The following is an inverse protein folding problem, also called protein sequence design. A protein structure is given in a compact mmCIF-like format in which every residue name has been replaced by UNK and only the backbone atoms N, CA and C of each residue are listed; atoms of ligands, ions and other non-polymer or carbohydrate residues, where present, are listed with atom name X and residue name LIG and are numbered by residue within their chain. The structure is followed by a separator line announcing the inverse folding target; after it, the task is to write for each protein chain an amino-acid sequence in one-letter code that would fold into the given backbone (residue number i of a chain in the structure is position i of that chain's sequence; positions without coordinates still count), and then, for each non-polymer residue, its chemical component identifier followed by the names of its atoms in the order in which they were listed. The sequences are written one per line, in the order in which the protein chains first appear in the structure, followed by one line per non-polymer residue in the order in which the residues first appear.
data_IF_021817575694
#
_entry.id   IF_021817575694
#
_cell.length_a   1.000
_cell.length_b   1.000
_cell.length_c   1.000
_cell.angle_alpha   90.00
_cell.angle_beta   90.00
_cell.angle_gamma   90.00
#
_symmetry.space_group_name_H-M   'P 1'
#
loop_
_entity.id
_entity.type
_entity.pdbx_description
1 polymer ?
#
# COMPACT_ATOMS: atom_id res chain seq x y z
N UNK A 1 17.28 -47.98 39.83
CA UNK A 1 15.53 -46.81 40.24
C UNK A 1 15.78 -45.77 39.41
N UNK A 2 14.25 -46.55 38.71
CA UNK A 2 13.89 -45.34 37.80
C UNK A 2 12.49 -44.88 38.62
N UNK A 3 12.34 -43.31 38.34
CA UNK A 3 11.54 -42.87 38.87
C UNK A 3 10.86 -41.88 37.76
N UNK A 4 10.02 -42.64 37.17
CA UNK A 4 9.23 -41.53 36.11
C UNK A 4 8.42 -40.35 36.90
N UNK A 5 8.51 -39.39 36.10
CA UNK A 5 7.64 -38.37 36.36
C UNK A 5 6.14 -38.18 35.84
N UNK A 6 4.83 -38.57 36.35
CA UNK A 6 3.96 -38.76 35.40
C UNK A 6 2.92 -37.56 36.38
N UNK A 7 3.47 -36.31 34.97
CA UNK A 7 2.28 -34.92 35.47
C UNK A 7 0.87 -35.48 34.53
N UNK A 8 -0.10 -36.15 35.11
CA UNK A 8 -1.04 -36.09 34.56
C UNK A 8 -1.87 -34.84 34.23
N UNK A 9 -2.23 -34.41 33.08
CA UNK A 9 -3.03 -33.28 32.25
C UNK A 9 -4.51 -32.27 33.48
N UNK A 10 -4.79 -32.99 34.52
CA UNK A 10 -5.82 -32.70 35.19
C UNK A 10 -6.04 -31.75 36.36
N UNK A 11 -4.60 -31.22 36.45
CA UNK A 11 -4.16 -30.50 37.58
C UNK A 11 -4.31 -28.85 37.01
N UNK A 12 -4.15 -28.67 35.94
CA UNK A 12 -3.64 -27.00 34.96
C UNK A 12 -4.83 -26.75 34.30
N UNK A 13 -6.01 -27.20 34.33
CA UNK A 13 -7.35 -27.13 33.66
C UNK A 13 -8.33 -26.18 34.48
N UNK A 14 -8.31 -25.87 35.76
CA UNK A 14 -9.27 -25.67 37.03
C UNK A 14 -9.23 -23.97 36.63
N UNK A 15 -10.09 -23.56 35.93
CA UNK A 15 -10.28 -21.98 35.81
C UNK A 15 -10.35 -21.54 34.21
N UNK A 16 -10.40 -22.46 33.10
CA UNK A 16 -10.27 -21.96 32.10
C UNK A 16 -11.67 -22.49 31.41
N UNK A 17 -12.30 -21.49 31.06
CA UNK A 17 -13.99 -21.42 30.29
C UNK A 17 -13.81 -22.59 29.46
N UNK A 18 -14.58 -23.71 29.31
CA UNK A 18 -14.50 -24.69 28.30
C UNK A 18 -14.68 -23.92 26.40
N UNK A 19 -13.70 -24.35 25.51
CA UNK A 19 -13.96 -24.24 24.47
C UNK A 19 -15.21 -24.45 23.67
N UNK A 20 -16.10 -23.66 23.85
CA UNK A 20 -17.54 -24.60 23.03
C UNK A 20 -16.71 -24.83 21.55
N UNK A 21 -17.05 -25.91 20.71
CA UNK A 21 -16.68 -26.76 19.55
C UNK A 21 -16.91 -25.69 18.60
N UNK A 22 -18.33 -24.77 18.26
CA UNK A 22 -18.17 -23.93 17.45
C UNK A 22 -17.44 -22.58 17.71
N UNK A 23 -16.49 -22.66 18.32
CA UNK A 23 -14.94 -21.59 18.38
C UNK A 23 -14.09 -22.20 17.58
N UNK A 24 -14.22 -24.38 17.45
CA UNK A 24 -12.86 -24.80 16.98
C UNK A 24 -13.25 -25.17 15.39
N UNK A 25 -14.27 -25.04 14.77
CA UNK A 25 -14.89 -25.36 13.35
C UNK A 25 -14.50 -24.18 12.67
N UNK A 26 -13.91 -24.34 11.71
CA UNK A 26 -13.15 -23.42 10.43
C UNK A 26 -14.85 -22.86 10.21
N UNK A 27 -15.25 -21.68 10.00
CA UNK A 27 -16.10 -20.98 9.06
C UNK A 27 -15.98 -21.33 7.87
N UNK A 28 -17.14 -22.23 7.00
CA UNK A 28 -17.43 -22.61 5.63
C UNK A 28 -17.34 -21.12 4.54
N UNK A 29 -16.17 -21.37 3.77
CA UNK A 29 -15.77 -20.60 2.71
C UNK A 29 -15.61 -18.83 3.15
N UNK A 30 -15.23 -18.99 4.47
CA UNK A 30 -13.99 -17.75 4.69
C UNK A 30 -12.24 -18.34 5.09
N UNK A 31 -11.59 -17.68 4.77
CA UNK A 31 -10.27 -17.90 4.44
C UNK A 31 -9.83 -18.14 6.12
N UNK A 32 -8.97 -19.12 6.42
CA UNK A 32 -8.66 -19.17 8.14
C UNK A 32 -7.28 -18.99 7.94
N UNK A 33 -6.97 -17.72 9.10
CA UNK A 33 -5.95 -17.37 9.70
C UNK A 33 -5.22 -18.19 10.33
N UNK A 34 -3.88 -18.48 10.49
CA UNK A 34 -2.96 -19.45 10.92
C UNK A 34 -3.82 -19.31 12.85
N UNK A 35 -3.36 -20.22 13.57
CA UNK A 35 -4.02 -20.76 14.90
C UNK A 35 -4.28 -19.70 16.07
N UNK A 36 -2.55 -19.04 15.73
CA UNK A 36 -2.19 -17.84 17.16
C UNK A 36 -2.87 -16.91 16.83
N UNK A 37 -3.14 -16.47 15.50
CA UNK A 37 -3.72 -15.33 15.51
C UNK A 37 -5.11 -15.29 15.16
N UNK A 38 -5.84 -16.16 14.50
CA UNK A 38 -6.79 -16.22 14.37
C UNK A 38 -8.08 -15.71 15.54
N UNK A 39 -7.92 -15.98 16.28
CA UNK A 39 -8.70 -15.87 18.07
C UNK A 39 -8.89 -13.99 17.96
N UNK A 40 -7.76 -13.37 17.67
CA UNK A 40 -7.29 -11.76 17.67
C UNK A 40 -8.14 -11.32 16.63
N UNK A 41 -8.13 -12.08 15.31
CA UNK A 41 -8.91 -11.38 14.31
C UNK A 41 -10.33 -11.62 14.29
N UNK A 42 -10.71 -12.85 15.11
CA UNK A 42 -12.24 -12.83 14.96
C UNK A 42 -12.41 -11.87 15.94
N UNK A 43 -11.92 -11.64 17.35
CA UNK A 43 -12.50 -10.63 17.89
C UNK A 43 -12.34 -9.37 17.59
N UNK A 44 -11.49 -8.83 16.51
CA UNK A 44 -11.77 -7.38 16.08
C UNK A 44 -12.90 -7.42 14.68
N UNK A 45 -12.97 -8.47 14.33
CA UNK A 45 -14.46 -8.28 13.56
C UNK A 45 -15.47 -8.48 14.06
N UNK A 46 -15.57 -9.10 14.97
CA UNK A 46 -17.27 -9.50 15.95
C UNK A 46 -17.47 -8.44 17.18
N UNK A 47 -16.26 -7.83 17.19
CA UNK A 47 -16.11 -6.70 18.17
C UNK A 47 -17.16 -5.65 18.06
N UNK A 48 -18.10 -4.93 18.47
CA UNK A 48 -19.29 -4.01 17.84
C UNK A 48 -18.03 -2.59 18.26
N UNK A 49 -18.50 -1.63 17.16
CA UNK A 49 -17.20 -0.03 17.46
C UNK A 49 -17.36 0.02 18.48
N UNK A 50 -18.49 0.17 19.19
CA UNK A 50 -18.01 1.32 20.51
C UNK A 50 -17.53 -0.21 21.96
N UNK A 51 -17.51 -0.78 21.41
CA UNK A 51 -16.58 -1.99 22.52
C UNK A 51 -15.35 -2.24 22.15
N UNK A 52 -15.03 -1.94 20.99
CA UNK A 52 -13.82 -2.54 20.45
C UNK A 52 -12.42 -2.04 21.12
N UNK A 53 -12.20 -0.60 21.53
CA UNK A 53 -11.24 -0.01 22.08
C UNK A 53 -11.35 -0.28 23.50
N UNK A 54 -12.40 -0.72 24.48
CA UNK A 54 -11.94 -1.13 25.42
C UNK A 54 -11.83 -2.66 25.79
N UNK A 55 -12.42 -3.38 24.43
CA UNK A 55 -11.78 -4.65 24.69
C UNK A 55 -10.25 -5.01 24.13
N UNK A 56 -9.65 -4.09 23.12
CA UNK A 56 -8.10 -4.46 22.91
C UNK A 56 -7.62 -3.63 24.07
N UNK A 57 -8.19 -2.76 24.23
CA UNK A 57 -7.55 -2.10 25.67
C UNK A 57 -7.03 -2.83 26.77
N UNK A 58 -8.27 -3.32 27.49
CA UNK A 58 -8.13 -4.31 28.38
C UNK A 58 -6.93 -5.70 28.14
N UNK A 59 -7.05 -6.52 26.92
CA UNK A 59 -5.94 -7.28 26.74
C UNK A 59 -4.66 -6.46 26.21
N UNK A 60 -4.75 -5.55 26.06
CA UNK A 60 -3.00 -5.03 25.94
C UNK A 60 -2.51 -4.57 27.30
N UNK A 61 -3.32 -4.23 28.48
CA UNK A 61 -3.04 -4.32 30.13
C UNK A 61 -2.54 -5.83 30.71
N UNK A 62 -3.14 -6.80 29.81
CA UNK A 62 -2.53 -7.73 30.17
C UNK A 62 -1.99 -8.73 29.09
N UNK A 63 -1.21 -7.69 28.69
CA UNK A 63 0.40 -8.53 28.02
C UNK A 63 -0.09 -8.74 26.33
N UNK A 64 -1.35 -8.32 26.03
CA UNK A 64 -1.31 -8.31 24.48
C UNK A 64 0.00 -7.76 23.42
N UNK A 65 0.59 -8.24 23.01
CA UNK A 65 1.72 -7.74 22.23
C UNK A 65 1.52 -5.98 21.24
N UNK A 66 2.10 -5.59 20.98
CA UNK A 66 1.82 -4.47 19.55
C UNK A 66 1.75 -5.11 18.53
N UNK A 67 2.57 -5.91 18.35
CA UNK A 67 2.83 -6.65 17.12
C UNK A 67 1.53 -7.66 16.67
N UNK A 68 1.46 -8.19 17.80
CA UNK A 68 -0.17 -9.33 17.21
C UNK A 68 -1.58 -8.19 17.08
N UNK A 69 -1.45 -6.88 17.75
CA UNK A 69 -2.42 -6.22 17.48
C UNK A 69 -2.82 -5.59 15.95
N UNK A 70 -1.19 -5.11 15.80
CA UNK A 70 -1.06 -4.63 14.09
C UNK A 70 -0.98 -5.67 13.30
N UNK A 71 -0.72 -6.95 13.67
CA UNK A 71 -0.94 -8.19 12.61
C UNK A 71 -2.74 -8.46 12.51
N UNK A 72 -2.92 -8.86 13.55
CA UNK A 72 -4.55 -9.05 13.57
C UNK A 72 -5.31 -7.98 12.77
N UNK A 73 -5.47 -6.50 13.21
CA UNK A 73 -5.73 -5.11 12.46
C UNK A 73 -5.77 -5.57 10.71
N UNK A 74 -4.22 -5.72 9.84
CA UNK A 74 -4.21 -5.97 9.10
C UNK A 74 -5.29 -7.19 8.90
N UNK A 75 -5.01 -8.40 9.25
CA UNK A 75 -5.14 -9.45 8.78
C UNK A 75 -7.04 -9.56 8.37
N UNK A 76 -7.66 -8.75 9.74
CA UNK A 76 -9.16 -8.15 9.78
C UNK A 76 -9.32 -7.68 8.36
N UNK A 77 -8.80 -6.49 8.29
CA UNK A 77 -8.90 -5.96 7.10
C UNK A 77 -8.87 -6.33 5.77
N UNK A 78 -7.47 -7.05 5.39
CA UNK A 78 -7.86 -8.39 4.05
C UNK A 78 -8.38 -9.22 3.68
N UNK A 79 -9.21 -9.74 5.04
CA UNK A 79 -10.40 -10.71 4.78
C UNK A 79 -11.40 -10.41 4.84
N UNK A 80 -12.13 -9.21 5.39
CA UNK A 80 -13.50 -8.53 5.25
C UNK A 80 -13.55 -6.96 4.63
N UNK A 81 -12.91 -6.76 4.23
CA UNK A 81 -13.11 -5.47 3.16
C UNK A 81 -12.41 -5.38 1.94
N UNK A 82 -13.21 -5.39 0.97
CA UNK A 82 -12.62 -5.61 -0.36
C UNK A 82 -12.26 -4.11 -0.92
N UNK A 83 -11.17 -4.79 -1.62
CA UNK A 83 -10.57 -3.35 -2.63
C UNK A 83 -11.24 -3.30 -3.73
N UNK A 84 -12.03 -3.53 -4.00
CA UNK A 84 -12.83 -3.39 -5.13
C UNK A 84 -14.59 -2.29 -4.42
N UNK A 85 -14.84 -1.71 -5.62
CA UNK A 85 -14.89 -1.39 -7.19
C UNK A 85 -13.67 -0.48 -7.34
N UNK A 86 -12.86 0.10 -6.54
CA UNK A 86 -11.90 0.83 -6.34
C UNK A 86 -11.08 0.42 -5.20
N UNK A 87 -9.65 0.33 -5.43
CA UNK A 87 -8.52 0.35 -4.36
C UNK A 87 -8.50 1.48 -4.07
N UNK A 88 -8.92 1.70 -2.63
CA UNK A 88 -8.91 3.16 -1.87
C UNK A 88 -10.37 2.81 -1.02
N UNK A 89 -10.79 4.28 -0.65
CA UNK A 89 -12.12 4.35 0.29
C UNK A 89 -12.05 3.31 1.20
N UNK A 90 -12.82 2.76 1.34
CA UNK A 90 -13.05 1.61 2.79
C UNK A 90 -12.18 1.10 3.11
N UNK A 91 -11.46 0.64 1.28
CA UNK A 91 -9.99 -0.32 1.64
C UNK A 91 -8.39 0.75 2.23
N UNK A 92 -9.00 1.88 2.78
CA UNK A 92 -7.67 2.93 3.56
C UNK A 92 -7.55 1.94 4.84
N UNK A 93 -8.56 0.84 5.49
CA UNK A 93 -8.29 0.52 6.52
C UNK A 93 -7.63 -0.42 6.66
N UNK A 94 -6.51 -0.81 5.41
CA UNK A 94 -5.92 -1.99 5.31
C UNK A 94 -4.29 -1.04 4.55
N UNK A 95 -4.65 -0.38 3.69
CA UNK A 95 -3.66 0.40 3.40
C UNK A 95 -2.62 1.64 4.42
N UNK A 96 -3.66 1.98 5.61
CA UNK A 96 -2.94 2.62 6.25
C UNK A 96 -2.50 1.99 7.54
N UNK A 97 -2.54 0.68 7.77
CA UNK A 97 -2.23 0.54 8.69
C UNK A 97 -0.19 0.27 9.32
N UNK A 98 0.61 0.20 7.53
CA UNK A 98 1.87 0.64 7.88
C UNK A 98 1.70 2.34 8.57
N UNK A 99 1.07 3.41 7.56
CA UNK A 99 1.28 4.70 8.19
C UNK A 99 0.81 4.67 9.25
N UNK A 100 0.38 3.92 10.18
CA UNK A 100 -0.52 4.32 11.56
C UNK A 100 0.69 3.82 12.70
N UNK A 101 1.26 2.52 11.75
CA UNK A 101 2.56 2.21 12.26
C UNK A 101 3.59 2.91 12.35
N UNK A 102 3.93 3.87 11.43
CA UNK A 102 5.10 4.58 11.20
C UNK A 102 4.53 6.05 12.47
N UNK A 103 3.44 6.42 12.49
CA UNK A 103 2.82 7.15 13.32
C UNK A 103 2.97 7.16 15.23
N UNK A 104 2.67 5.59 15.14
CA UNK A 104 3.03 4.97 16.58
C UNK A 104 4.47 5.38 16.95
N UNK A 105 5.66 4.86 16.01
CA UNK A 105 6.83 5.14 16.57
C UNK A 105 7.70 6.27 16.34
N UNK A 106 6.94 6.87 16.20
CA UNK A 106 7.07 8.87 15.66
C UNK A 106 6.50 9.54 16.85
N UNK A 107 5.06 9.31 17.79
CA UNK A 107 4.42 9.40 18.97
C UNK A 107 5.50 9.10 20.04
N UNK A 108 5.50 10.53 21.11
CA UNK A 108 5.76 9.86 22.44
C UNK A 108 5.33 8.38 23.22
N UNK A 109 5.95 7.81 23.79
CA UNK A 109 5.78 6.73 24.91
C UNK A 109 4.22 6.50 24.43
N UNK A 110 4.02 7.47 25.85
CA UNK A 110 2.46 7.59 25.91
C UNK A 110 1.15 7.68 25.33
N UNK A 111 1.86 8.40 24.00
CA UNK A 111 1.08 8.34 22.66
C UNK A 111 0.53 7.08 21.61
N UNK A 112 1.76 6.05 21.64
CA UNK A 112 2.01 5.35 20.85
C UNK A 112 0.68 4.54 20.08
N UNK A 113 0.09 4.24 21.14
CA UNK A 113 -1.05 3.64 21.12
C UNK A 113 -2.40 4.22 20.25
N UNK A 114 -2.32 5.34 20.17
CA UNK A 114 -3.15 6.04 19.35
C UNK A 114 -3.65 5.96 18.37
N UNK A 115 -2.46 5.80 17.24
CA UNK A 115 -2.64 5.67 16.00
C UNK A 115 -3.05 4.57 15.63
N UNK A 116 -2.52 3.19 16.22
CA UNK A 116 -3.51 2.04 16.40
C UNK A 116 -5.19 1.87 16.67
N UNK A 117 -5.13 2.43 17.96
CA UNK A 117 -6.55 2.45 17.96
C UNK A 117 -7.49 3.77 17.14
N UNK A 118 -6.96 4.34 16.47
CA UNK A 118 -7.75 4.92 15.67
C UNK A 118 -7.87 4.16 14.13
N UNK A 119 -6.73 3.22 13.81
CA UNK A 119 -7.18 2.48 12.24
C UNK A 119 -8.02 1.21 12.94
N UNK A 120 -8.19 0.56 13.93
CA UNK A 120 -8.93 -0.01 14.26
C UNK A 120 -10.63 0.56 14.36
N UNK A 121 -10.37 1.59 14.94
CA UNK A 121 -12.11 2.41 14.41
C UNK A 121 -11.93 2.63 13.16
N UNK A 122 -11.22 2.78 12.80
CA UNK A 122 -11.37 3.33 10.68
C UNK A 122 -12.17 1.70 10.17
N UNK A 123 -11.06 0.97 10.63
CA UNK A 123 -11.30 -0.82 9.83
C UNK A 123 -12.62 -1.01 10.57
N UNK A 124 -13.72 -0.98 11.61
CA UNK A 124 -14.93 -1.33 12.10
C UNK A 124 -15.74 -0.40 11.06
N UNK A 125 -15.62 0.95 10.83
CA UNK A 125 -16.47 2.19 9.78
C UNK A 125 -16.02 1.27 8.62
N UNK A 126 -15.05 1.21 7.56
CA UNK A 126 -14.67 0.20 6.45
C UNK A 126 -15.55 -1.09 6.40
N UNK A 127 -15.33 -2.13 7.35
CA UNK A 127 -16.86 -3.19 7.74
C UNK A 127 -17.78 -2.84 7.21
N UNK A 128 -18.11 -1.83 8.29
CA UNK A 128 -19.89 -1.66 8.17
C UNK A 128 -19.95 -1.59 6.87
N UNK A 129 -18.98 -0.44 5.90
CA UNK A 129 -19.51 0.13 4.96
C UNK A 129 -19.93 -1.16 3.91
N UNK A 130 -18.58 -1.88 3.98
CA UNK A 130 -18.51 -3.49 3.07
C UNK A 130 -19.81 -4.20 3.32
N UNK A 131 -20.39 -4.40 4.64
CA UNK A 131 -21.39 -5.24 4.81
C UNK A 131 -22.42 -4.32 4.03
N UNK A 132 -22.50 -3.24 4.31
CA UNK A 132 -23.59 -2.19 3.39
C UNK A 132 -23.44 -2.86 1.69
N UNK A 133 -22.21 -2.91 0.96
CA UNK A 133 -21.93 -3.52 -0.16
C UNK A 133 -22.27 -4.43 -0.72
N UNK A 134 -22.48 -5.09 0.37
CA UNK A 134 -22.36 -7.05 -0.24
C UNK A 134 -21.83 -8.07 0.58
N UNK A 135 -21.07 -7.58 1.78
CA UNK A 135 -20.36 -8.13 2.53
C UNK A 135 -19.19 -9.31 2.44
N UNK A 136 -18.38 -8.69 1.81
CA UNK A 136 -17.63 -9.59 1.16
C UNK A 136 -17.06 -10.02 1.95
N UNK A 137 -16.03 -11.39 1.72
CA UNK A 137 -15.11 -11.92 2.70
C UNK A 137 -14.34 -12.70 1.51
N UNK A 138 -13.04 -12.67 1.95
CA UNK A 138 -12.20 -13.58 1.35
C UNK A 138 -12.52 -14.86 1.55
N UNK A 139 -12.32 -15.42 0.36
CA UNK A 139 -12.92 -16.87 0.18
C UNK A 139 -12.00 -17.87 0.71
N UNK A 140 -11.43 -19.12 0.52
CA UNK A 140 -10.57 -20.10 0.93
C UNK A 140 -10.06 -20.19 -0.61
N UNK A 141 -8.28 -20.25 -0.47
CA UNK A 141 -8.22 -20.27 -1.50
C UNK A 141 -8.56 -21.57 -2.35
N UNK A 142 -8.20 -21.88 -3.47
CA UNK A 142 -8.64 -23.27 -4.21
C UNK A 142 -7.15 -23.83 -4.35
N UNK A 143 -6.99 -25.05 -3.36
CA UNK A 143 -6.01 -25.75 -3.19
C UNK A 143 -5.47 -26.36 -4.53
N UNK A 144 -6.13 -26.48 -4.92
CA UNK A 144 -5.68 -28.14 -6.56
C UNK A 144 -5.37 -27.46 -7.63
N UNK A 145 -5.50 -25.95 -6.73
CA UNK A 145 -5.28 -24.78 -8.43
C UNK A 145 -3.61 -24.07 -7.95
N UNK A 146 -3.17 -24.29 -6.81
CA UNK A 146 -2.06 -23.72 -6.19
C UNK A 146 -0.55 -24.37 -7.17
N UNK A 147 -0.31 -23.67 -7.91
CA UNK A 147 1.54 -24.08 -9.08
C UNK A 147 2.36 -24.85 -8.03
N UNK A 148 3.24 -25.47 -8.23
CA UNK A 148 4.44 -25.72 -7.82
C UNK A 148 5.69 -24.76 -8.26
N UNK A 149 6.48 -25.07 -6.95
CA UNK A 149 7.78 -23.92 -6.68
C UNK A 149 8.08 -23.81 -7.95
N UNK A 150 8.27 -24.53 -9.27
CA UNK A 150 8.95 -24.21 -10.37
C UNK A 150 8.24 -23.69 -11.29
N UNK A 151 6.89 -23.24 -11.15
CA UNK A 151 6.01 -23.20 -12.02
C UNK A 151 5.03 -21.58 -11.63
N UNK A 152 5.43 -21.38 -10.23
CA UNK A 152 4.52 -20.57 -10.04
C UNK A 152 4.47 -19.11 -10.00
N UNK A 153 6.18 -18.90 -10.64
CA UNK A 153 6.54 -17.37 -11.23
C UNK A 153 5.61 -16.98 -12.15
N UNK A 154 5.89 -17.93 -13.19
CA UNK A 154 5.80 -18.06 -14.78
C UNK A 154 3.95 -17.99 -15.04
N UNK A 155 2.80 -18.93 -13.92
CA UNK A 155 1.36 -18.43 -13.57
C UNK A 155 1.24 -17.33 -13.12
N UNK A 156 1.77 -16.90 -12.13
CA UNK A 156 1.92 -15.66 -11.47
C UNK A 156 1.83 -14.48 -12.73
N UNK A 157 2.91 -14.69 -13.63
CA UNK A 157 3.30 -13.37 -14.52
C UNK A 157 2.43 -13.55 -15.49
N UNK A 158 1.86 -14.47 -16.48
CA UNK A 158 0.78 -15.10 -16.79
C UNK A 158 -0.40 -14.50 -16.67
N UNK A 159 -1.25 -14.88 -15.36
CA UNK A 159 -2.58 -14.70 -14.66
C UNK A 159 -2.44 -12.74 -14.48
N UNK A 160 -1.22 -12.13 -14.01
CA UNK A 160 -0.91 -10.70 -13.72
C UNK A 160 -1.23 -9.96 -15.78
N UNK A 161 -0.47 -10.89 -16.69
CA UNK A 161 -0.65 -10.27 -17.82
C UNK A 161 -1.59 -10.38 -18.22
N UNK A 162 -2.82 -11.20 -18.04
CA UNK A 162 -4.27 -11.66 -18.83
C UNK A 162 -5.05 -10.90 -18.12
N UNK A 163 -5.08 -10.30 -17.28
CA UNK A 163 -6.01 -10.13 -15.71
C UNK A 163 -6.72 -10.95 -15.34
N UNK A 164 -6.42 -12.32 -15.06
CA UNK A 164 -7.17 -13.51 -14.75
C UNK A 164 -7.29 -13.30 -13.29
N UNK A 165 -8.32 -13.18 -12.87
CA UNK A 165 -8.56 -12.79 -11.31
C UNK A 165 -8.07 -14.29 -10.37
N UNK A 166 -8.65 -15.29 -10.84
CA UNK A 166 -8.55 -16.74 -10.01
C UNK A 166 -7.19 -17.11 -10.51
N UNK A 167 -6.94 -17.69 -11.50
CA UNK A 167 -5.29 -17.74 -11.38
C UNK A 167 -4.36 -16.84 -10.56
N UNK A 168 -4.52 -15.57 -10.86
CA UNK A 168 -3.93 -14.96 -10.13
C UNK A 168 -3.61 -14.99 -8.46
N UNK A 169 -5.32 -15.55 -7.63
CA UNK A 169 -5.53 -15.71 -6.50
C UNK A 169 -4.71 -17.13 -5.80
N UNK A 170 -4.73 -18.25 -6.85
CA UNK A 170 -3.86 -19.36 -6.44
C UNK A 170 -2.32 -19.31 -6.66
N UNK A 171 -1.67 -18.51 -7.31
CA UNK A 171 -0.75 -18.19 -7.82
C UNK A 171 -0.40 -17.23 -6.61
N UNK A 172 -0.89 -16.87 -6.35
CA UNK A 172 -0.51 -15.34 -5.22
C UNK A 172 -0.38 -16.49 -3.61
N UNK A 173 -1.19 -17.09 -3.70
CA UNK A 173 -1.39 -18.81 -2.34
C UNK A 173 0.43 -19.31 -3.02
N UNK A 174 0.40 -19.44 -3.80
CA UNK A 174 1.82 -20.06 -3.73
C UNK A 174 2.93 -19.62 -3.32
N UNK A 175 3.09 -18.23 -4.20
CA UNK A 175 3.80 -17.30 -4.03
C UNK A 175 4.70 -16.85 -2.52
N UNK A 176 3.02 -16.93 -1.66
CA UNK A 176 3.58 -16.93 -0.15
C UNK A 176 4.27 -17.86 0.45
N UNK A 177 3.72 -18.85 -0.07
CA UNK A 177 3.72 -20.44 0.78
C UNK A 177 5.09 -20.75 0.50
N UNK A 178 6.19 -20.23 -0.63
CA UNK A 178 6.97 -20.92 -1.41
C UNK A 178 8.08 -19.98 -2.40
N UNK A 179 8.44 -18.43 -1.78
CA UNK A 179 8.74 -17.77 -1.99
C UNK A 179 9.47 -17.03 -1.03
N UNK A 180 10.49 -16.57 -1.31
CA UNK A 180 11.22 -15.37 -0.11
C UNK A 180 10.96 -13.78 -0.33
N UNK A 181 10.80 -13.18 0.83
CA UNK A 181 9.97 -12.22 0.51
C UNK A 181 10.68 -11.21 -0.85
N UNK A 182 12.27 -11.03 -0.76
CA UNK A 182 12.78 -10.65 -1.52
C UNK A 182 11.73 -10.39 -3.35
N UNK A 183 11.71 -11.61 -3.27
CA UNK A 183 11.30 -12.69 -5.06
C UNK A 183 9.44 -11.98 -4.64
N UNK A 184 8.87 -11.82 -3.90
CA UNK A 184 7.69 -11.31 -4.60
C UNK A 184 7.70 -10.11 -3.99
N UNK A 185 8.38 -9.27 -3.23
CA UNK A 185 7.78 -7.96 -3.80
C UNK A 185 8.92 -7.95 -5.68
N UNK A 186 9.59 -7.94 -6.31
CA UNK A 186 10.17 -8.04 -7.99
C UNK A 186 8.77 -8.64 -8.43
N UNK A 187 8.09 -9.91 -8.09
CA UNK A 187 7.10 -10.58 -8.95
C UNK A 187 5.77 -9.34 -8.59
N UNK A 188 5.41 -9.14 -7.66
CA UNK A 188 4.48 -8.00 -7.74
C UNK A 188 4.83 -6.70 -7.65
N UNK A 189 5.74 -5.86 -7.87
CA UNK A 189 6.26 -4.65 -8.22
C UNK A 189 6.37 -4.27 -9.97
N UNK A 190 6.38 -5.55 -10.42
CA UNK A 190 6.28 -5.67 -11.90
C UNK A 190 5.07 -5.07 -12.57
N UNK A 191 3.46 -5.30 -11.34
CA UNK A 191 2.12 -4.79 -12.06
C UNK A 191 1.40 -3.67 -11.30
N UNK A 192 1.79 -3.84 -9.96
CA UNK A 192 1.66 -2.19 -8.89
C UNK A 192 1.46 -1.14 -9.40
N UNK A 193 2.02 -0.67 -10.20
CA UNK A 193 2.10 0.70 -11.14
C UNK A 193 1.83 0.78 -12.37
N UNK A 194 1.09 -0.46 -13.21
CA UNK A 194 0.65 -0.76 -14.40
C UNK A 194 -0.13 0.40 -15.00
N UNK A 195 -1.12 0.74 -14.02
CA UNK A 195 -2.35 1.78 -14.37
C UNK A 195 -2.35 2.94 -13.58
N UNK A 196 -2.80 3.57 -13.92
CA UNK A 196 -3.22 5.17 -13.01
C UNK A 196 -4.78 4.90 -12.60
N UNK A 197 -5.30 3.78 -12.33
CA UNK A 197 -6.67 3.93 -11.60
C UNK A 197 -6.32 3.63 -10.37
N UNK A 198 -7.39 4.59 -9.99
CA UNK A 198 -7.45 4.51 -8.31
C UNK A 198 -6.35 5.29 -7.91
N UNK A 199 -5.71 6.01 -8.53
CA UNK A 199 -5.14 7.35 -8.01
C UNK A 199 -3.71 6.23 -7.12
N UNK A 200 -3.04 5.75 -7.71
CA UNK A 200 -1.88 5.06 -7.39
C UNK A 200 -1.66 3.67 -6.12
N UNK A 201 -2.79 3.42 -5.55
CA UNK A 201 -3.36 3.26 -4.30
C UNK A 201 -2.96 1.64 -4.39
N UNK A 202 -2.59 1.28 -5.61
CA UNK A 202 -1.69 -0.54 -5.93
C UNK A 202 -0.67 -0.49 -5.48
N UNK A 203 0.33 0.56 -5.79
CA UNK A 203 1.39 0.79 -5.47
C UNK A 203 1.52 1.06 -4.05
N UNK A 204 0.71 2.13 -3.60
CA UNK A 204 1.01 2.10 -2.02
C UNK A 204 0.47 1.27 -1.61
N UNK A 205 -0.54 0.10 -1.62
CA UNK A 205 -0.94 -1.38 -1.17
C UNK A 205 0.42 -2.30 -0.99
N UNK A 206 1.26 -2.65 -2.11
CA UNK A 206 2.16 -3.14 -2.12
C UNK A 206 3.26 -2.71 -1.19
N UNK A 207 3.49 -1.67 -1.35
CA UNK A 207 4.69 -1.08 -0.20
C UNK A 207 4.33 -1.07 1.00
N UNK A 208 3.17 -0.61 1.05
CA UNK A 208 2.56 -1.22 2.65
C UNK A 208 2.54 -2.25 3.17
N UNK A 209 2.16 -2.92 2.41
CA UNK A 209 1.69 -4.59 2.86
C UNK A 209 3.03 -5.16 3.06
N UNK A 210 4.15 -4.95 2.37
CA UNK A 210 5.47 -5.20 2.72
C UNK A 210 6.30 -4.50 3.64
N UNK A 211 6.18 -3.40 3.59
CA UNK A 211 6.78 -3.13 5.13
C UNK A 211 5.71 -3.33 6.26
N UNK A 212 4.61 -3.21 6.48
CA UNK A 212 4.16 -4.11 7.59
C UNK A 212 4.26 -5.51 7.55
N UNK A 213 4.57 -6.45 6.96
CA UNK A 213 4.83 -7.79 6.80
C UNK A 213 6.16 -7.83 7.26
N UNK A 214 7.73 -6.74 7.05
CA UNK A 214 8.33 -6.54 8.00
C UNK A 214 8.62 -7.12 9.46
N UNK A 215 7.28 -6.31 9.60
CA UNK A 215 6.93 -6.10 11.70
C UNK A 215 6.43 -6.86 11.79
N UNK A 216 5.31 -7.07 11.14
CA UNK A 216 4.05 -8.53 11.94
C UNK A 216 4.57 -10.18 11.63
N UNK A 217 5.83 -9.95 10.07
CA UNK A 217 5.89 -11.54 10.40
C UNK A 217 5.13 -12.07 8.75
N UNK A 218 7.05 -12.27 7.80
CA UNK A 218 6.22 -12.69 7.14
C UNK A 218 5.13 -14.51 6.85
N UNK A 219 5.02 -15.15 7.87
CA UNK A 219 4.35 -15.80 8.62
C UNK A 219 2.35 -15.78 7.70
N UNK A 220 2.45 -14.34 8.07
CA UNK A 220 0.83 -13.55 7.50
C UNK A 220 0.99 -13.18 6.30
N UNK A 221 1.42 -13.87 5.36
CA UNK A 221 2.04 -13.42 3.69
C UNK A 221 0.41 -13.57 3.09
N UNK A 222 0.25 -15.13 3.33
CA UNK A 222 -0.79 -15.28 1.92
C UNK A 222 -1.87 -14.29 1.52
N UNK A 223 -3.38 -14.44 3.31
CA UNK A 223 -3.84 -13.52 2.88
C UNK A 223 -4.00 -11.75 2.16
N UNK A 224 -2.33 -11.56 3.07
CA UNK A 224 -2.11 -10.35 2.42
C UNK A 224 -1.77 -10.24 0.70
N UNK A 225 -1.30 -11.29 0.05
CA UNK A 225 -0.33 -11.22 -1.30
C UNK A 225 -2.05 -11.48 -1.83
N UNK A 226 -2.54 -12.91 -1.16
CA UNK A 226 -3.84 -12.97 -2.55
C UNK A 226 -4.60 -11.73 -2.32
N UNK A 227 -4.86 -10.86 -1.96
CA UNK A 227 -5.89 -9.30 -1.34
C UNK A 227 -5.31 -8.59 -1.72
N UNK A 228 -3.76 -8.74 -1.85
CA UNK A 228 -3.00 -7.56 -3.39
C UNK A 228 -3.18 -7.84 -4.29
N UNK A 229 -2.95 -8.85 -4.95
CA UNK A 229 -3.12 -9.73 -6.51
C UNK A 229 -4.36 -9.07 -6.81
N UNK A 230 -5.55 -9.63 -6.05
CA UNK A 230 -7.00 -9.12 -5.91
C UNK A 230 -6.90 -7.49 -6.08
N UNK A 231 -6.27 -6.40 -5.57
CA UNK A 231 -6.36 -5.31 -5.93
C UNK A 231 -5.73 -4.75 -6.97
N UNK A 232 -4.51 -5.20 -7.47
CA UNK A 232 -3.89 -4.80 -8.55
C UNK A 232 -4.93 -5.44 -10.25
N UNK A 233 -5.22 -6.51 -10.03
CA UNK A 233 -5.69 -6.64 -10.89
C UNK A 233 -7.43 -5.86 -10.84
N UNK A 234 -7.58 -4.85 -10.36
CA UNK A 234 -8.85 -4.28 -10.14
C UNK A 234 -9.08 -3.18 -11.77
N UNK A 235 -9.34 -3.48 -12.35
CA UNK A 235 -10.37 -2.17 -13.75
C UNK A 235 -11.16 -1.80 -13.72
N UNK A 236 -11.96 -1.53 -12.24
CA UNK A 236 -13.11 -0.81 -11.97
C UNK A 236 -14.44 -1.28 -13.11
N UNK A 237 -14.79 -2.64 -13.49
CA UNK A 237 -15.29 -3.19 -14.29
C UNK A 237 -15.20 -2.32 -15.72
N UNK A 238 -14.43 -2.04 -15.97
CA UNK A 238 -13.90 -2.06 -17.49
C UNK A 238 -13.84 -3.17 -18.50
N UNK A 239 -13.39 -3.13 -20.08
CA UNK A 239 -13.15 -4.16 -20.81
C UNK A 239 -11.78 -4.53 -20.15
N UNK A 240 -11.26 -6.46 -20.47
CA UNK A 240 -9.93 -6.69 -19.85
C UNK A 240 -8.94 -5.90 -20.53
N UNK A 241 -7.99 -5.48 -19.94
CA UNK A 241 -6.90 -4.32 -20.48
C UNK A 241 -6.10 -5.05 -21.41
N UNK A 242 -5.50 -6.52 -20.90
CA UNK A 242 -5.08 -6.93 -21.81
C UNK A 242 -5.39 -6.98 -23.46
N UNK A 243 -6.78 -7.04 -23.76
CA UNK A 243 -7.10 -6.90 -25.00
C UNK A 243 -7.61 -5.37 -25.22
N UNK A 244 -7.60 -4.77 -24.61
CA UNK A 244 -8.41 -3.36 -24.66
C UNK A 244 -7.72 -1.95 -24.59
N UNK A 245 -7.36 -0.68 -25.24
CA UNK A 245 -6.71 0.42 -25.46
C UNK A 245 -7.62 1.15 -24.64
N UNK A 246 -7.11 1.22 -23.04
CA UNK A 246 -7.68 1.64 -22.52
C UNK A 246 -6.72 2.95 -21.84
N UNK A 247 -7.65 4.52 -21.78
CA UNK A 247 -6.65 5.57 -21.05
C UNK A 247 -5.60 4.96 -20.10
N UNK A 248 -6.40 4.62 -19.08
CA UNK A 248 -5.09 4.78 -17.54
C UNK A 248 -3.60 3.75 -17.97
N UNK A 249 -4.13 2.55 -19.05
CA UNK A 249 -3.03 1.85 -18.84
C UNK A 249 -1.75 2.48 -19.96
N UNK A 250 -2.13 3.50 -21.08
CA UNK A 250 -1.35 3.89 -22.21
C UNK A 250 -0.18 4.18 -22.14
N UNK A 251 -0.25 4.95 -20.70
CA UNK A 251 1.38 6.04 -20.19
C UNK A 251 2.08 4.74 -19.55
N UNK A 252 1.83 3.12 -19.37
CA UNK A 252 2.69 2.35 -19.07
C UNK A 252 3.31 1.29 -20.40
N UNK A 253 1.89 1.46 -21.10
CA UNK A 253 2.59 0.60 -22.46
C UNK A 253 3.66 1.65 -23.41
N UNK A 254 3.44 3.01 -23.42
CA UNK A 254 4.48 3.98 -23.87
C UNK A 254 5.81 3.51 -23.09
N UNK A 255 5.73 3.73 -21.43
CA UNK A 255 6.90 4.23 -20.99
C UNK A 255 7.91 2.25 -21.13
N UNK A 256 7.00 1.49 -21.57
CA UNK A 256 7.57 0.13 -21.85
C UNK A 256 8.40 0.06 -22.87
N UNK A 257 7.98 0.67 -24.35
CA UNK A 257 8.89 0.85 -25.43
C UNK A 257 9.89 1.84 -25.24
N UNK A 258 9.23 2.93 -24.10
CA UNK A 258 10.64 4.18 -23.54
C UNK A 258 12.42 4.06 -23.14
N UNK A 259 11.45 2.82 -22.11
CA UNK A 259 12.45 1.96 -21.33
C UNK A 259 13.53 1.22 -22.18
N UNK A 260 13.18 0.65 -23.08
CA UNK A 260 14.15 -0.22 -24.39
C UNK A 260 15.43 0.45 -24.64
N UNK A 261 15.11 2.33 -24.76
CA UNK A 261 16.03 3.03 -25.60
C UNK A 261 16.70 3.71 -24.47
N UNK A 262 16.50 3.40 -22.93
CA UNK A 262 17.55 3.82 -21.86
C UNK A 262 18.90 3.06 -22.18
N UNK A 263 19.86 3.67 -21.95
CA UNK A 263 21.18 3.38 -22.08
C UNK A 263 21.35 2.42 -20.67
N UNK A 264 22.36 1.34 -21.16
CA UNK A 264 23.57 0.77 -19.99
C UNK A 264 23.71 1.65 -19.08
N UNK A 265 23.84 0.82 -17.73
CA UNK A 265 24.55 1.67 -16.60
C UNK A 265 23.42 2.88 -16.23
N UNK A 266 21.94 3.01 -16.34
CA UNK A 266 21.43 4.36 -15.78
C UNK A 266 21.99 4.73 -14.52
N UNK A 267 21.64 3.32 -13.77
CA UNK A 267 21.36 3.04 -12.48
C UNK A 267 22.40 4.26 -11.62
N UNK A 268 23.45 4.92 -12.16
CA UNK A 268 24.64 5.11 -12.13
C UNK A 268 24.50 7.09 -12.87
N UNK A 269 24.99 8.24 -12.72
CA UNK A 269 25.00 9.17 -13.44
C UNK A 269 25.53 10.36 -12.49
N UNK A 270 25.83 11.59 -12.64
CA UNK A 270 25.98 13.09 -12.61
C UNK A 270 24.36 13.25 -11.47
N UNK A 271 24.52 14.01 -10.48
CA UNK A 271 23.22 14.92 -9.82
C UNK A 271 23.20 16.15 -10.33
N UNK A 272 22.57 16.73 -10.91
CA UNK A 272 22.58 18.48 -11.48
C UNK A 272 20.98 18.59 -10.86
N UNK A 273 21.04 20.05 -10.35
CA UNK A 273 20.20 20.84 -9.84
C UNK A 273 19.43 21.43 -11.19
N UNK A 274 19.97 21.60 -12.38
CA UNK A 274 19.22 22.02 -13.79
C UNK A 274 18.18 20.74 -13.99
N UNK A 275 19.04 19.63 -14.10
CA UNK A 275 18.19 18.74 -14.84
C UNK A 275 16.97 18.58 -13.68
N UNK A 276 16.95 18.54 -12.48
CA UNK A 276 15.49 18.81 -11.56
C UNK A 276 15.21 19.66 -11.61
N UNK A 277 15.28 21.35 -12.33
CA UNK A 277 14.43 22.10 -12.28
C UNK A 277 13.95 21.64 -13.81
N UNK A 278 14.54 21.45 -14.91
CA UNK A 278 14.05 20.81 -15.88
C UNK A 278 12.72 19.91 -16.12
N UNK A 279 13.12 18.77 -15.59
CA UNK A 279 12.00 18.16 -15.16
C UNK A 279 10.91 18.38 -14.49
N UNK A 280 11.15 19.59 -13.34
CA UNK A 280 10.32 20.07 -12.74
C UNK A 280 8.80 20.43 -13.22
N UNK A 281 9.75 21.79 -14.19
CA UNK A 281 8.98 22.36 -14.76
C UNK A 281 7.72 21.59 -15.77
N UNK A 282 8.06 20.57 -16.59
CA UNK A 282 7.53 19.62 -17.52
C UNK A 282 6.66 18.95 -16.61
N UNK A 283 6.83 18.40 -15.45
CA UNK A 283 5.68 17.40 -14.49
C UNK A 283 4.57 18.61 -14.13
N UNK A 284 4.91 20.15 -13.91
CA UNK A 284 3.70 21.14 -13.47
C UNK A 284 2.73 21.27 -15.06
N UNK A 285 3.50 21.50 -15.88
CA UNK A 285 2.99 22.10 -17.14
C UNK A 285 2.56 21.31 -18.02
N UNK A 286 3.61 20.12 -18.60
CA UNK A 286 3.65 19.09 -19.30
C UNK A 286 2.74 17.77 -19.25
N UNK A 287 2.52 16.85 -20.58
CA UNK A 287 1.98 15.83 -20.10
C UNK A 287 2.67 14.43 -19.60
N UNK A 288 1.81 13.67 -19.48
CA UNK A 288 2.41 12.26 -19.01
C UNK A 288 3.84 11.54 -20.00
N UNK A 289 3.47 12.00 -21.09
CA UNK A 289 4.22 11.17 -22.41
C UNK A 289 5.94 12.12 -22.42
N UNK A 290 5.11 13.61 -22.09
CA UNK A 290 6.81 14.12 -22.09
C UNK A 290 7.24 14.35 -20.89
N UNK A 291 6.73 14.16 -19.74
CA UNK A 291 7.39 13.86 -18.71
C UNK A 291 8.18 12.36 -18.52
N UNK A 292 7.16 11.43 -19.34
CA UNK A 292 8.23 9.95 -19.23
C UNK A 292 9.58 10.34 -20.12
N UNK A 293 9.27 10.84 -21.64
CA UNK A 293 10.40 11.18 -22.33
C UNK A 293 11.70 12.05 -21.65
N UNK A 294 11.24 12.88 -21.09
CA UNK A 294 12.33 14.02 -20.38
C UNK A 294 13.15 13.15 -19.33
N UNK A 295 12.83 12.17 -18.68
CA UNK A 295 13.00 10.93 -17.49
C UNK A 295 14.15 10.37 -18.61
N UNK A 296 14.03 9.76 -19.64
CA UNK A 296 14.55 8.84 -20.37
C UNK A 296 15.69 9.69 -20.87
N UNK A 297 15.36 10.33 -21.52
CA UNK A 297 16.69 11.64 -21.73
C UNK A 297 17.92 12.02 -20.92
N UNK A 298 17.45 12.80 -19.95
CA UNK A 298 18.25 12.55 -18.83
C UNK A 298 19.04 11.72 -18.46
N UNK A 299 18.49 10.60 -18.19
CA UNK A 299 19.43 9.24 -17.96
C UNK A 299 20.16 8.75 -19.13
N UNK A 300 19.91 9.19 -20.26
CA UNK A 300 20.51 8.68 -21.43
C UNK A 300 21.62 9.83 -21.47
N UNK A 301 21.57 11.04 -20.94
CA UNK A 301 22.68 12.43 -20.80
C UNK A 301 23.10 11.92 -19.72
N UNK A 302 23.53 11.07 -19.00
CA UNK A 302 24.30 10.45 -17.79
C UNK A 302 23.75 11.45 -16.29
N UNK A 303 22.78 11.86 -15.91
CA UNK A 303 22.58 12.10 -14.94
C UNK A 303 21.51 11.20 -14.50
N UNK A 304 21.96 11.19 -13.09
CA UNK A 304 21.89 10.42 -12.09
C UNK A 304 19.89 10.45 -11.87
N UNK A 305 19.22 9.03 -11.08
CA UNK A 305 17.92 8.57 -10.82
C UNK A 305 17.76 9.57 -9.80
N UNK A 306 18.51 9.82 -8.99
CA UNK A 306 18.79 10.89 -7.68
C UNK A 306 17.97 12.32 -8.32
N UNK A 307 18.74 12.96 -9.43
CA UNK A 307 18.14 14.61 -9.90
C UNK A 307 16.79 14.02 -10.26
N UNK A 308 15.96 13.25 -10.66
CA UNK A 308 15.04 12.78 -11.36
C UNK A 308 13.64 12.51 -10.22
N UNK A 309 14.49 11.83 -9.60
CA UNK A 309 13.68 11.65 -8.01
C UNK A 309 13.21 13.05 -7.09
N UNK A 310 14.46 14.18 -6.88
CA UNK A 310 14.09 15.25 -6.51
C UNK A 310 12.68 16.21 -7.29
N UNK A 311 13.25 16.29 -8.62
CA UNK A 311 11.82 16.81 -9.37
C UNK A 311 10.33 16.29 -9.10
N UNK A 312 10.68 14.58 -9.07
CA UNK A 312 9.36 14.19 -8.54
C UNK A 312 8.52 14.14 -7.59
N UNK A 313 9.51 14.59 -6.58
CA UNK A 313 9.07 14.91 -5.21
C UNK A 313 8.78 15.92 -5.20
N UNK A 314 10.04 17.14 -5.42
CA UNK A 314 9.14 18.62 -5.74
C UNK A 314 7.38 18.52 -6.31
N UNK A 315 6.82 18.02 -7.19
CA UNK A 315 6.58 18.02 -8.11
C UNK A 315 5.26 17.80 -7.06
N UNK A 316 4.92 16.70 -6.36
CA UNK A 316 3.96 16.15 -5.70
C UNK A 316 3.60 16.89 -4.66
N UNK A 317 5.27 17.41 -3.93
CA UNK A 317 4.39 18.35 -3.13
C UNK A 317 3.92 19.59 -3.22
N UNK A 318 4.46 20.22 -4.75
CA UNK A 318 3.64 20.95 -4.95
C UNK A 318 2.17 21.04 -5.50
N UNK A 319 1.66 20.15 -5.73
CA UNK A 319 0.37 19.61 -6.19
C UNK A 319 -0.45 19.38 -5.07
N UNK A 320 0.07 19.20 -3.58
CA UNK A 320 -0.60 19.14 -2.40
C UNK A 320 -0.75 20.47 -2.27
N UNK A 321 0.31 21.22 -2.62
CA UNK A 321 0.46 23.07 -1.75
C UNK A 321 -1.02 23.63 -3.00
N UNK A 322 -1.11 23.61 -3.86
CA UNK A 322 -2.02 23.68 -5.01
C UNK A 322 -3.36 23.42 -4.85
N UNK A 323 -3.69 22.90 -4.61
CA UNK A 323 -4.65 22.29 -3.82
C UNK A 323 -4.75 20.93 -2.79
N UNK A 324 -5.13 21.25 -1.73
CA UNK A 324 -5.07 20.29 -0.43
C UNK A 324 -6.35 19.49 -0.72
N UNK A 325 -6.19 18.25 -1.03
CA UNK A 325 -7.26 17.24 -0.90
C UNK A 325 -7.05 15.69 -0.70
N UNK A 326 -7.69 14.74 -1.43
CA UNK A 326 -7.41 13.63 -1.61
C UNK A 326 -6.40 13.28 -2.71
N UNK A 327 -6.76 13.80 -3.88
CA UNK A 327 -5.90 13.38 -5.37
C UNK A 327 -4.49 14.33 -5.03
N UNK A 328 -4.17 15.01 -4.31
CA UNK A 328 -2.83 15.53 -4.42
C UNK A 328 -1.88 15.01 -3.44
N UNK A 329 -2.31 14.59 -2.30
CA UNK A 329 -2.29 13.67 -0.94
C UNK A 329 -1.65 12.45 -1.71
N UNK A 330 -2.77 11.61 -2.29
CA UNK A 330 -2.54 10.53 -3.21
C UNK A 330 -1.23 10.92 -4.12
N UNK A 331 -0.85 11.73 -5.10
CA UNK A 331 0.56 12.18 -5.61
C UNK A 331 1.69 12.27 -4.81
N UNK A 332 1.64 12.38 -3.34
CA UNK A 332 2.59 11.88 -2.52
C UNK A 332 3.17 11.11 -1.98
N UNK A 333 2.05 9.93 -1.49
CA UNK A 333 2.16 9.10 -1.18
C UNK A 333 2.26 8.22 -2.17
N UNK A 334 1.51 7.87 -3.44
CA UNK A 334 2.11 7.48 -4.80
C UNK A 334 4.16 7.48 -4.95
N UNK A 335 4.27 8.57 -5.48
CA UNK A 335 5.27 8.86 -4.84
C UNK A 335 6.46 8.19 -3.96
N UNK A 336 5.67 8.66 -3.00
CA UNK A 336 6.55 7.40 -1.87
C UNK A 336 6.57 6.47 -2.20
N UNK A 337 5.89 5.72 -2.25
CA UNK A 337 5.39 4.40 -2.59
C UNK A 337 6.27 3.97 -3.78
N UNK A 338 5.93 4.26 -4.77
CA UNK A 338 6.68 4.04 -5.70
C UNK A 338 8.71 3.86 -5.73
N UNK A 339 9.40 5.53 -5.10
CA UNK A 339 10.39 5.42 -4.49
C UNK A 339 10.82 4.32 -3.67
N UNK A 340 9.84 3.95 -3.13
CA UNK A 340 10.68 2.87 -1.99
C UNK A 340 10.25 1.62 -2.79
N UNK A 341 9.27 1.32 -3.80
CA UNK A 341 9.52 0.10 -4.91
C UNK A 341 11.04 0.12 -5.73
N UNK A 342 11.24 1.32 -5.88
CA UNK A 342 12.75 1.83 -6.49
C UNK A 342 13.92 1.04 -6.31
N UNK A 343 13.81 1.17 -4.84
CA UNK A 343 15.09 1.68 -4.02
C UNK A 343 15.31 -0.41 -3.69
N UNK A 344 13.88 -1.19 -3.64
CA UNK A 344 14.42 -2.13 -3.00
C UNK A 344 13.68 -3.42 -4.40
N UNK A 345 13.57 -3.65 -4.65
CA UNK A 345 13.50 -4.05 -6.09
C UNK A 345 14.55 -4.33 -6.91
N UNK A 346 15.21 -5.75 -6.96
CA UNK A 346 16.02 -5.96 -7.76
C UNK A 346 15.98 -5.55 -9.61
N UNK A 347 15.10 -6.12 -10.21
CA UNK A 347 14.53 -6.03 -11.15
C UNK A 347 15.03 -4.66 -12.22
N UNK A 348 16.40 -3.99 -12.29
CA UNK A 348 16.67 -3.05 -13.50
C UNK A 348 15.27 -2.63 -13.84
N UNK A 349 14.55 -3.39 -15.09
CA UNK A 349 13.61 -3.33 -15.71
C UNK A 349 12.82 -2.92 -15.07
N UNK A 350 12.42 -3.39 -13.63
CA UNK A 350 11.40 -2.70 -13.22
C UNK A 350 11.41 -1.57 -12.39
N UNK A 351 12.84 -1.60 -12.42
CA UNK A 351 12.91 0.18 -11.08
C UNK A 351 12.79 1.59 -12.42
N UNK A 352 13.25 0.79 -13.50
CA UNK A 352 13.19 2.14 -14.97
C UNK A 352 11.71 1.85 -14.62
N UNK A 353 10.85 1.02 -15.11
CA UNK A 353 9.48 1.24 -15.36
C UNK A 353 8.39 2.22 -14.16
N UNK A 354 8.81 1.82 -12.96
CA UNK A 354 8.61 2.75 -11.61
C UNK A 354 9.27 4.38 -11.85
N UNK A 355 10.26 4.22 -12.46
CA UNK A 355 10.61 5.77 -12.29
C UNK A 355 9.83 6.60 -13.96
N UNK A 356 9.78 6.04 -14.82
CA UNK A 356 9.05 6.60 -15.82
C UNK A 356 7.59 6.68 -15.61
N UNK A 357 6.86 5.54 -15.01
CA UNK A 357 5.87 5.91 -14.51
C UNK A 357 5.23 6.64 -13.29
N UNK A 358 6.14 6.38 -12.60
CA UNK A 358 6.09 7.86 -10.93
C UNK A 358 6.17 9.71 -12.12
N UNK A 359 6.94 9.63 -12.96
CA UNK A 359 6.93 10.98 -13.70
C UNK A 359 5.50 11.32 -14.38
N UNK A 360 5.47 10.00 -15.13
CA UNK A 360 3.81 9.71 -15.99
C UNK A 360 2.80 10.21 -15.32
N UNK A 361 2.56 9.58 -13.80
CA UNK A 361 1.65 9.82 -13.20
C UNK A 361 1.34 11.55 -12.48
N UNK A 362 2.14 12.21 -12.28
CA UNK A 362 2.21 13.26 -11.34
C UNK A 362 1.34 14.34 -12.62
N UNK A 363 1.34 14.65 -14.29
CA UNK A 363 0.60 14.94 -14.89
C UNK A 363 -0.88 14.49 -14.55
N UNK A 364 -1.22 13.24 -14.69
CA UNK A 364 -2.52 12.84 -14.63
C UNK A 364 -2.95 12.66 -13.17
N UNK A 365 -2.57 12.85 -12.23
CA UNK A 365 -2.53 13.59 -10.80
C UNK A 365 -3.44 14.66 -10.96
N UNK A 366 -2.72 15.67 -11.97
CA UNK A 366 -2.74 16.89 -11.70
C UNK A 366 -4.38 17.48 -12.92
N UNK A 367 -4.32 16.63 -13.59
CA UNK A 367 -5.63 16.44 -14.82
C UNK A 367 -7.23 15.96 -13.70
N UNK A 368 -6.93 14.99 -12.83
CA UNK A 368 -7.86 14.59 -11.77
C UNK A 368 -7.93 15.02 -10.84
N UNK A 369 -6.88 16.65 -10.41
CA UNK A 369 -7.33 17.58 -9.10
C UNK A 369 -8.37 18.29 -10.12
N UNK A 370 -8.34 18.81 -11.62
CA UNK A 370 -8.80 19.80 -12.44
C UNK A 370 -10.53 19.09 -11.95
N UNK A 371 -10.77 17.69 -12.16
CA UNK A 371 -12.00 17.38 -12.12
C UNK A 371 -12.71 17.81 -10.45
N UNK A 372 -11.87 17.79 -9.64
CA UNK A 372 -11.98 18.16 -8.25
C UNK A 372 -12.54 19.29 -7.97
N UNK A 373 -11.64 20.29 -8.61
CA UNK A 373 -11.88 21.76 -7.96
C UNK A 373 -10.82 23.07 -8.83
N UNK A 374 -10.87 23.88 -8.35
CA UNK A 374 -10.00 24.75 -9.12
C UNK A 374 -8.42 23.85 -8.05
N UNK A 375 -7.78 24.27 -8.88
CA UNK A 375 -5.95 23.86 -8.91
C UNK A 375 -5.48 25.14 -9.08
N UNK A 376 -4.86 25.68 -7.75
CA UNK A 376 -4.29 26.93 -7.23
C UNK A 376 -2.95 27.14 -8.10
N UNK A 377 -2.32 28.19 -8.08
CA UNK A 377 -1.04 28.48 -9.17
C UNK A 377 0.34 28.88 -8.35
N UNK A 378 0.02 28.68 -6.83
CA UNK A 378 1.27 28.60 -6.21
C UNK A 378 2.67 27.82 -6.48
N UNK A 379 3.94 27.68 -7.00
CA UNK A 379 4.74 27.34 -7.45
C UNK A 379 5.87 27.41 -5.76
N UNK A 380 6.51 26.23 -6.03
CA UNK A 380 7.56 25.72 -4.99
C UNK A 380 8.70 26.64 -5.14
N UNK A 381 9.14 27.26 -6.39
CA UNK A 381 10.18 27.80 -6.68
C UNK A 381 10.47 29.26 -7.01
N UNK A 382 9.06 29.45 -6.49
CA UNK A 382 8.75 31.11 -6.20
C UNK A 382 8.49 31.56 -4.79
N UNK A 383 8.52 30.93 -3.95
CA UNK A 383 8.48 30.98 -2.65
C UNK A 383 9.48 31.80 -2.28
N UNK A 384 8.95 32.85 -1.23
CA UNK A 384 10.07 33.59 -0.97
C UNK A 384 9.77 33.85 1.22
N UNK A 385 10.86 34.08 1.25
CA UNK A 385 10.94 33.85 3.00
C UNK A 385 10.13 35.21 3.33
N UNK A 386 9.23 35.05 4.31
CA UNK A 386 8.10 35.99 5.21
C UNK A 386 8.98 36.14 5.56
N UNK A 387 9.34 38.34 5.47
CA UNK A 387 10.18 38.74 6.65
C UNK A 387 9.67 38.58 7.82
N UNK A 388 9.56 38.17 8.85
CA UNK A 388 8.83 37.87 10.15
C UNK A 388 8.71 39.18 11.14
N UNK A 389 7.37 39.16 10.83
CA UNK A 389 6.87 40.36 12.53
C UNK A 389 6.12 39.59 13.59
N UNK A 390 6.76 39.48 14.43
CA UNK A 390 6.14 39.17 15.86
C UNK A 390 6.63 37.55 15.86
N UNK A 391 7.16 37.30 16.84
CA UNK A 391 7.04 35.89 17.54
C UNK A 391 6.17 34.63 17.06
N UNK A 392 6.42 33.94 16.32
CA UNK A 392 5.78 32.96 15.77
C UNK A 392 6.11 31.36 16.56
N UNK A 393 4.50 31.49 17.75
CA UNK A 393 4.44 30.43 18.32
C UNK A 393 3.94 29.39 17.69
N UNK A 394 4.04 28.16 18.89
CA UNK A 394 3.09 26.56 18.16
C UNK A 394 2.20 26.88 17.82
N UNK A 395 1.10 27.56 18.91
CA UNK A 395 -0.30 27.80 19.11
C UNK A 395 -0.82 28.99 17.44
N UNK A 396 0.46 30.03 17.75
CA UNK A 396 0.21 30.75 16.15
C UNK A 396 -0.12 29.83 14.91
N UNK A 397 0.67 28.84 14.66
CA UNK A 397 1.16 27.80 13.68
C UNK A 397 -0.44 27.12 13.49
N UNK A 398 -1.12 26.07 14.73
CA UNK A 398 -2.07 25.66 14.60
C UNK A 398 -3.48 26.89 14.82
N UNK A 399 -3.20 28.16 15.29
CA UNK A 399 -4.37 28.79 14.70
C UNK A 399 -4.55 29.31 13.26
N UNK A 400 -3.46 29.43 12.28
CA UNK A 400 -3.20 29.45 11.16
C UNK A 400 -3.74 28.14 10.39
N UNK A 401 -3.04 27.09 10.65
CA UNK A 401 -3.82 25.85 9.81
C UNK A 401 -5.32 25.76 9.90
N UNK A 402 -5.78 26.09 8.45
CA UNK A 402 -7.21 25.80 8.02
C UNK A 402 -7.74 27.15 7.47
N UNK A 403 -6.68 28.15 7.62
CA UNK A 403 -6.68 29.55 7.04
C UNK A 403 -5.95 29.65 6.09
N UNK A 404 -6.65 30.52 5.01
CA UNK A 404 -5.15 30.62 3.71
C UNK A 404 -3.72 31.31 4.21
N UNK A 405 -3.13 30.32 3.18
CA UNK A 405 -1.31 30.43 4.02
C UNK A 405 -1.15 32.18 4.38
N UNK A 406 -0.63 32.22 5.34
CA UNK A 406 0.05 33.44 5.34
C UNK A 406 1.23 33.78 4.60
#
# INVERSE_FOLDING_TARGET
SAGASLLTGGQLVPGLSAVADDQLQPIPGIVQMRPEIEPLVRLIENTSRDRLMEEIGTRIRDGLSYREVLAALLLAGVRNVEPRPAVGFKFHAVLVVNSAHLASLNSPDADRWLPILWALDEFKSSQARDVAEGNWTMSPVKESGIPTAETVRDVFHQAMQSWDVDKADVAAAGIARQLGATEVLDLFAAYAARDYRSIGHKAIFLANAWRTLQTIGWEHAEPVLRSLAYAILNHNGEPNPATSDLAPDRSWRFNRELARGVRTGWESGQTDAAATTALFVILRDGTAEEAATCVADQLNAGIAPQSIFDAIHLASGELLMRQTGIVSLHAVTTTNAMRFLFDNVASAETRKQLLLQNAAFLPQFRESMKGRGRVGDMKLDELMAEEGNADITVDSIFDAVGKQPL
#
